data_IF_197903823313
#
_entry.id   IF_197903823313
#
_cell.length_a   1.000
_cell.length_b   1.000
_cell.length_c   1.000
_cell.angle_alpha   90.00
_cell.angle_beta   90.00
_cell.angle_gamma   90.00
#
_symmetry.space_group_name_H-M   'P 1'
#
loop_
_entity.id
_entity.type
_entity.pdbx_description
1 polymer ?
#
# COMPACT_ATOMS: atom_id res chain seq x y z
N UNK A 1 3.32 8.38 -4.02
CA UNK A 1 3.34 8.13 -4.93
C UNK A 1 4.67 6.65 -5.14
N UNK A 2 3.88 5.76 -6.10
CA UNK A 2 4.84 4.44 -6.03
C UNK A 2 4.51 4.29 -7.86
N UNK A 3 5.48 3.97 -8.06
CA UNK A 3 5.92 4.18 -9.33
C UNK A 3 5.68 2.45 -9.99
N UNK A 4 5.40 2.27 -11.53
CA UNK A 4 5.45 1.40 -12.24
C UNK A 4 5.53 0.15 -12.00
N UNK A 5 6.99 0.42 -11.63
CA UNK A 5 8.10 -0.62 -12.46
C UNK A 5 8.49 -1.31 -11.40
N UNK A 6 7.90 -0.80 -9.80
CA UNK A 6 7.79 -1.11 -8.38
C UNK A 6 6.87 -2.22 -8.56
N UNK A 7 7.37 -3.66 -8.12
CA UNK A 7 6.86 -4.68 -8.40
C UNK A 7 6.32 -5.48 -6.94
N UNK A 8 7.22 -5.48 -6.40
CA UNK A 8 7.40 -5.70 -4.44
C UNK A 8 7.38 -4.31 -3.36
N UNK A 9 6.27 -4.74 -2.43
CA UNK A 9 6.14 -3.88 -1.12
C UNK A 9 6.00 -4.78 -0.19
N UNK A 10 7.23 -4.67 0.66
CA UNK A 10 7.50 -4.98 2.05
C UNK A 10 6.63 -3.94 3.18
N UNK A 11 5.52 -4.21 3.86
CA UNK A 11 4.82 -3.35 5.06
C UNK A 11 5.48 -3.61 6.14
N UNK A 12 5.86 -2.56 6.82
CA UNK A 12 6.69 -2.60 8.16
C UNK A 12 5.66 -1.99 9.16
N UNK A 13 5.06 -2.94 10.36
CA UNK A 13 4.30 -1.96 11.39
C UNK A 13 5.07 -2.73 12.71
N UNK A 14 4.87 -2.00 13.59
CA UNK A 14 5.56 -2.37 15.06
C UNK A 14 6.88 -2.42 14.89
N UNK A 15 7.93 -2.38 13.90
CA UNK A 15 9.08 -2.89 13.69
C UNK A 15 9.31 -4.12 13.51
N UNK A 16 8.15 -4.58 12.90
CA UNK A 16 8.18 -5.73 11.62
C UNK A 16 7.49 -5.84 10.47
N UNK A 17 7.91 -6.64 9.72
CA UNK A 17 7.66 -7.26 8.24
C UNK A 17 5.89 -7.95 8.88
N UNK A 18 5.11 -6.73 8.32
CA UNK A 18 3.52 -7.16 8.47
C UNK A 18 3.23 -8.21 6.81
N UNK A 19 3.96 -7.39 6.32
CA UNK A 19 3.27 -7.92 4.99
C UNK A 19 4.01 -8.03 3.79
N UNK A 20 4.34 -8.88 3.23
CA UNK A 20 5.45 -8.69 1.96
C UNK A 20 4.82 -9.54 1.06
N UNK A 21 4.79 -8.95 -0.68
CA UNK A 21 3.76 -9.68 -1.95
C UNK A 21 3.99 -8.75 -2.83
N UNK A 22 2.92 -8.71 -3.76
CA UNK A 22 3.24 -7.89 -5.08
C UNK A 22 2.08 -6.97 -5.07
N UNK A 23 2.60 -5.48 -5.59
CA UNK A 23 2.84 -4.63 -5.50
C UNK A 23 0.47 -4.70 -5.10
N UNK A 24 -0.09 -4.86 -6.05
CA UNK A 24 -1.13 -4.61 -6.05
C UNK A 24 -2.05 -5.49 -5.14
N UNK A 25 -1.83 -6.18 -4.21
CA UNK A 25 -1.81 -7.02 -3.29
C UNK A 25 -1.73 -6.19 -1.72
N UNK A 26 -1.29 -5.57 -1.86
CA UNK A 26 -0.21 -4.78 -0.54
C UNK A 26 -0.79 -3.59 -0.69
N UNK A 27 -1.49 -3.09 -1.68
CA UNK A 27 -1.59 -1.52 -1.86
C UNK A 27 -2.95 -1.18 -2.16
N UNK A 28 -3.87 -1.94 -1.40
CA UNK A 28 -5.69 -1.46 -0.73
C UNK A 28 -6.05 -0.97 0.24
N UNK A 29 -7.18 -0.39 0.05
CA UNK A 29 -7.51 0.48 0.87
C UNK A 29 -7.31 -0.29 2.53
N UNK A 30 -8.23 -1.56 2.71
CA UNK A 30 -7.87 -1.85 3.62
C UNK A 30 -6.62 -2.48 4.51
N UNK A 31 -5.84 -3.03 3.41
CA UNK A 31 -4.24 -3.48 4.11
C UNK A 31 -3.71 -1.71 4.36
N UNK A 32 -3.90 -1.10 3.89
CA UNK A 32 -2.82 0.49 3.99
C UNK A 32 -3.48 0.89 5.35
N UNK A 33 -5.42 0.74 5.62
CA UNK A 33 -5.90 1.31 6.29
C UNK A 33 -5.60 0.64 7.89
N UNK A 34 -5.28 -0.68 8.17
CA UNK A 34 -5.15 -1.64 8.73
C UNK A 34 -3.76 -0.34 9.25
N UNK A 35 -2.38 -0.72 8.49
CA UNK A 35 -1.48 -0.21 8.66
C UNK A 35 -0.81 0.82 9.04
N UNK A 36 -1.85 2.05 9.02
CA UNK A 36 -1.94 3.31 9.42
C UNK A 36 -2.74 4.02 10.52
N UNK A 37 -3.58 2.82 10.97
CA UNK A 37 -4.52 2.91 11.50
C UNK A 37 -5.86 4.00 11.04
N UNK A 38 -5.88 4.70 10.05
CA UNK A 38 -6.77 5.65 9.87
C UNK A 38 -7.03 5.59 8.04
N UNK A 39 -8.59 5.26 8.01
CA UNK A 39 -9.04 5.46 6.88
C UNK A 39 -8.53 5.91 5.63
N UNK A 40 -7.95 5.05 4.92
CA UNK A 40 -6.99 5.31 3.43
C UNK A 40 -7.69 4.88 2.50
N UNK A 41 -7.54 5.54 1.07
CA UNK A 41 -8.25 4.91 0.25
C UNK A 41 -6.65 4.96 -1.05
N UNK A 42 -6.88 4.44 -2.08
CA UNK A 42 -5.39 4.22 -2.85
C UNK A 42 -6.52 4.22 -4.14
N UNK A 43 -5.47 5.18 -4.87
CA UNK A 43 -5.94 5.33 -6.65
C UNK A 43 -4.90 4.35 -6.81
N UNK A 44 -4.79 3.87 -8.38
CA UNK A 44 -4.64 3.18 -9.23
C UNK A 44 -4.28 3.49 -10.82
N UNK A 45 -3.57 3.99 -11.14
CA UNK A 45 -4.10 4.82 -12.86
C UNK A 45 -2.48 3.79 -13.73
N UNK A 46 -2.88 3.40 -14.62
CA UNK A 46 -1.28 2.88 -15.58
C UNK A 46 -0.23 2.64 -14.68
N UNK A 47 -0.13 1.74 -13.74
CA UNK A 47 0.68 0.74 -13.12
C UNK A 47 1.01 1.94 -11.93
N UNK A 48 0.45 3.42 -12.05
CA UNK A 48 0.82 4.13 -10.88
C UNK A 48 -0.25 4.00 -9.71
N UNK A 49 0.13 3.89 -8.14
CA UNK A 49 -0.21 3.96 -6.94
C UNK A 49 -0.33 5.44 -6.06
N UNK A 50 -1.05 5.74 -5.73
CA UNK A 50 -1.50 6.81 -5.27
C UNK A 50 -2.49 6.30 -3.77
N UNK A 51 -2.37 7.31 -2.54
CA UNK A 51 -2.41 6.90 -1.26
C UNK A 51 -3.03 8.38 -0.67
N UNK A 52 -4.03 8.55 -0.06
CA UNK A 52 -4.71 9.83 0.22
C UNK A 52 -5.92 9.66 1.71
N UNK A 53 -5.91 9.95 2.61
CA UNK A 53 -6.71 10.25 3.50
C UNK A 53 -8.07 10.86 3.09
N UNK A 54 -9.29 9.46 3.40
CA UNK A 54 -10.82 9.75 3.55
C UNK A 54 -10.93 10.59 4.12
#
# INVERSE_FOLDING_TARGET
>A
EILPEIGRVIMMKGGRVARDGAKADMLTDAALTDLFGLPMTVSSRDGWFGLQLS
#
